data_IF_126204507101
#
_entry.id   IF_126204507101
#
_cell.length_a   1.000
_cell.length_b   1.000
_cell.length_c   1.000
_cell.angle_alpha   90.00
_cell.angle_beta   90.00
_cell.angle_gamma   90.00
#
_symmetry.space_group_name_H-M   'P 1'
#
loop_
_entity.id
_entity.type
_entity.pdbx_description
1 polymer ?
#
# COMPACT_ATOMS: atom_id res chain seq x y z
N UNK A 1 -1.00 -31.20 9.61
CA UNK A 1 -1.77 -30.05 9.03
C UNK A 1 -0.80 -29.13 8.21
N UNK A 2 0.24 -29.57 7.31
CA UNK A 2 0.83 -28.52 7.19
C UNK A 2 0.68 -27.14 5.90
N UNK A 3 -0.93 -27.31 5.10
CA UNK A 3 -1.41 -26.55 4.50
C UNK A 3 -1.21 -25.32 4.35
N UNK A 4 -1.78 -25.01 5.57
CA UNK A 4 -2.10 -23.46 5.26
C UNK A 4 -1.09 -22.59 5.85
N UNK A 5 0.21 -22.59 6.16
CA UNK A 5 1.47 -21.43 6.31
C UNK A 5 1.87 -21.85 5.06
N UNK A 6 2.28 -22.34 3.99
CA UNK A 6 2.85 -22.11 2.93
C UNK A 6 1.50 -20.73 1.83
N UNK A 7 0.37 -20.99 2.00
CA UNK A 7 -0.41 -20.15 1.53
C UNK A 7 -0.63 -18.85 2.06
N UNK A 8 -0.15 -18.52 3.26
CA UNK A 8 0.19 -17.40 4.13
C UNK A 8 1.31 -17.10 3.72
N UNK A 9 2.57 -17.46 3.37
CA UNK A 9 4.11 -16.72 3.09
C UNK A 9 3.64 -16.18 2.08
N UNK A 10 3.15 -16.96 0.55
CA UNK A 10 3.14 -16.63 -0.50
C UNK A 10 2.24 -15.25 -0.22
N UNK A 11 1.17 -15.54 0.37
CA UNK A 11 0.31 -13.87 0.11
C UNK A 11 0.99 -12.35 1.06
N UNK A 12 1.71 -13.11 2.11
CA UNK A 12 2.75 -11.75 2.67
C UNK A 12 3.71 -11.57 1.97
N UNK A 13 4.28 -12.16 1.19
CA UNK A 13 5.29 -11.73 0.34
C UNK A 13 4.85 -11.22 -1.14
N UNK A 14 3.58 -11.42 -1.33
CA UNK A 14 3.10 -10.79 -2.47
C UNK A 14 2.39 -9.22 -2.20
N UNK A 15 2.29 -9.03 -0.60
CA UNK A 15 1.54 -8.10 -0.49
C UNK A 15 3.28 -6.83 0.30
N UNK A 16 4.44 -7.69 -0.11
CA UNK A 16 5.21 -7.12 0.36
C UNK A 16 6.06 -5.96 -0.32
N UNK A 17 5.35 -5.06 -0.99
CA UNK A 17 6.17 -4.44 -1.85
C UNK A 17 6.69 -2.94 -1.30
N UNK A 18 7.66 -2.95 -1.41
CA UNK A 18 8.39 -2.27 -0.45
C UNK A 18 9.46 -1.14 -1.40
N UNK A 19 8.26 0.91 -0.72
CA UNK A 19 9.22 1.87 -1.58
C UNK A 19 10.50 2.06 -0.35
N UNK A 20 11.62 2.05 -1.01
CA UNK A 20 12.92 2.40 -0.30
C UNK A 20 12.74 4.08 -0.94
N UNK A 21 13.56 4.73 -0.38
CA UNK A 21 13.85 6.44 -0.41
C UNK A 21 15.31 6.64 0.12
N UNK A 22 15.52 7.08 -0.66
CA UNK A 22 17.13 7.29 -0.65
C UNK A 22 17.99 8.47 -1.22
N UNK A 23 19.10 9.10 -0.84
CA UNK A 23 19.73 10.40 -1.32
C UNK A 23 19.38 10.51 -2.81
N UNK A 24 19.84 9.66 -3.17
CA UNK A 24 20.06 9.33 -4.86
C UNK A 24 18.76 9.30 -5.24
N UNK A 25 17.77 8.63 -5.29
CA UNK A 25 16.62 8.42 -5.58
C UNK A 25 15.33 7.30 -5.06
N UNK A 26 14.38 7.00 -5.57
CA UNK A 26 13.05 6.32 -5.06
C UNK A 26 13.71 5.23 -6.39
N UNK A 27 13.70 3.99 -5.04
CA UNK A 27 13.34 2.56 -6.03
C UNK A 27 12.25 1.78 -4.87
N UNK A 28 11.38 1.07 -6.01
CA UNK A 28 10.26 0.38 -5.55
C UNK A 28 10.93 -1.10 -5.84
N UNK A 29 10.87 -2.02 -4.41
CA UNK A 29 11.61 -3.19 -4.24
C UNK A 29 10.52 -4.27 -3.96
N UNK A 30 11.23 -5.63 -3.99
CA UNK A 30 9.82 -6.56 -3.40
C UNK A 30 11.22 -7.62 -2.95
N UNK A 31 10.43 -8.68 -2.02
CA UNK A 31 11.56 -8.97 -1.36
C UNK A 31 11.72 -10.46 -1.99
N UNK A 32 13.40 -10.53 -1.83
CA UNK A 32 13.95 -11.45 -2.67
C UNK A 32 13.72 -12.62 -2.74
N UNK A 33 12.80 -12.98 -2.12
CA UNK A 33 12.16 -14.31 -2.65
C UNK A 33 11.21 -14.88 -3.77
N UNK A 34 10.30 -13.40 -4.10
CA UNK A 34 9.40 -13.45 -4.64
C UNK A 34 9.62 -12.58 -6.24
N UNK A 35 10.96 -11.92 -6.23
CA UNK A 35 11.53 -10.96 -7.02
C UNK A 35 11.36 -11.79 -8.84
N UNK A 36 11.27 -13.04 -8.54
CA UNK A 36 11.30 -13.83 -9.45
C UNK A 36 10.05 -14.13 -10.14
N UNK A 37 8.80 -13.92 -9.42
CA UNK A 37 7.35 -14.27 -10.02
C UNK A 37 6.84 -12.82 -10.00
N UNK A 38 7.39 -11.83 -9.54
CA UNK A 38 6.54 -10.21 -9.48
C UNK A 38 7.68 -9.51 -10.37
N UNK A 39 7.26 -8.65 -11.21
CA UNK A 39 7.79 -8.05 -11.81
C UNK A 39 9.65 -7.32 -11.58
N UNK A 40 10.27 -7.24 -12.00
CA UNK A 40 11.47 -6.58 -11.56
C UNK A 40 10.59 -5.06 -11.16
N UNK A 41 11.28 -4.77 -10.10
CA UNK A 41 11.71 -3.27 -9.09
C UNK A 41 12.25 -2.24 -10.26
N UNK A 42 11.94 -1.14 -10.24
CA UNK A 42 12.25 -0.04 -10.42
C UNK A 42 12.61 0.80 -9.82
N UNK A 43 14.31 1.50 -10.18
CA UNK A 43 14.69 2.77 -9.60
C UNK A 43 14.96 3.92 -10.48
N UNK A 44 14.55 5.14 -9.88
CA UNK A 44 14.54 6.36 -10.58
C UNK A 44 15.50 7.55 -9.41
N UNK A 45 16.62 8.04 -10.17
CA UNK A 45 16.71 9.09 -9.07
C UNK A 45 16.48 10.19 -9.77
N UNK A 46 16.48 10.84 -8.52
CA UNK A 46 15.81 12.20 -7.96
C UNK A 46 15.95 13.47 -9.34
N UNK A 47 17.28 13.21 -9.63
CA UNK A 47 17.92 14.15 -11.07
C UNK A 47 16.92 13.88 -12.09
N UNK A 48 16.77 12.39 -12.11
CA UNK A 48 16.26 12.10 -13.66
C UNK A 48 14.20 12.47 -13.95
N UNK A 49 14.03 13.05 -12.68
CA UNK A 49 12.97 13.61 -12.51
C UNK A 49 12.19 14.80 -13.31
N UNK A 50 11.65 14.81 -14.07
CA UNK A 50 11.46 15.47 -14.77
C UNK A 50 9.99 16.47 -14.64
N UNK A 51 9.01 15.72 -14.20
CA UNK A 51 8.06 16.62 -14.59
C UNK A 51 6.90 15.16 -14.09
N UNK A 52 5.72 15.25 -13.39
CA UNK A 52 4.50 14.56 -12.87
C UNK A 52 3.30 14.63 -13.53
N UNK A 53 2.82 13.59 -14.02
CA UNK A 53 2.02 13.84 -14.95
C UNK A 53 0.51 13.12 -14.55
N UNK A 54 -0.70 13.42 -14.31
CA UNK A 54 -1.43 12.72 -13.68
C UNK A 54 -2.33 11.97 -14.94
N UNK A 55 -2.92 10.85 -15.17
CA UNK A 55 -3.44 10.24 -15.96
C UNK A 55 -4.63 9.34 -15.21
N UNK A 56 -5.98 9.67 -15.42
CA UNK A 56 -6.97 9.37 -15.50
C UNK A 56 -7.46 7.72 -15.69
N UNK A 57 -7.75 6.73 -15.05
CA UNK A 57 -7.88 5.32 -15.09
C UNK A 57 -9.12 4.97 -15.93
N UNK A 58 -9.31 4.01 -16.50
CA UNK A 58 -10.86 4.00 -16.82
C UNK A 58 -11.88 3.41 -15.59
N UNK A 59 -11.29 3.27 -14.72
CA UNK A 59 -12.01 3.30 -13.31
C UNK A 59 -12.10 4.20 -12.46
N UNK A 60 -12.38 6.00 -13.14
CA UNK A 60 -12.12 7.14 -12.14
C UNK A 60 -11.32 7.21 -10.75
N UNK A 61 -10.20 6.48 -11.29
CA UNK A 61 -8.63 6.54 -10.52
C UNK A 61 -7.59 7.30 -10.59
N UNK A 62 -7.66 8.38 -10.22
CA UNK A 62 -6.62 9.08 -10.52
C UNK A 62 -4.81 8.13 -10.07
N UNK A 63 -3.87 8.08 -11.31
CA UNK A 63 -2.60 7.54 -10.83
C UNK A 63 -1.81 8.78 -11.69
N UNK A 64 -0.74 9.43 -10.98
CA UNK A 64 0.27 9.56 -11.24
C UNK A 64 1.58 8.69 -11.84
N UNK A 65 2.30 9.34 -12.69
CA UNK A 65 3.11 8.99 -13.62
C UNK A 65 4.83 10.05 -13.37
N UNK A 66 5.82 9.64 -12.96
CA UNK A 66 6.85 10.58 -13.11
C UNK A 66 7.43 10.24 -14.45
N UNK A 67 8.04 10.92 -14.68
CA UNK A 67 8.45 11.69 -16.52
C UNK A 67 9.96 11.66 -15.89
N UNK A 68 11.19 10.34 -16.49
CA UNK A 68 11.83 10.49 -16.34
C UNK A 68 12.78 11.70 -17.65
N UNK A 69 13.76 12.01 -17.55
CA UNK A 69 14.40 12.88 -18.63
C UNK A 69 14.64 12.12 -19.99
N UNK A 70 14.65 10.90 -19.86
CA UNK A 70 14.62 9.55 -20.98
C UNK A 70 12.91 9.34 -21.68
N UNK A 71 12.21 10.47 -20.87
CA UNK A 71 10.67 10.26 -21.77
C UNK A 71 9.92 8.60 -21.38
N UNK A 72 11.11 7.93 -19.87
CA UNK A 72 10.23 6.69 -19.29
C UNK A 72 9.58 7.28 -18.55
N UNK A 73 8.01 6.85 -18.67
CA UNK A 73 6.97 7.11 -17.58
C UNK A 73 7.12 6.06 -16.08
N UNK A 74 6.95 6.40 -15.04
CA UNK A 74 7.19 5.41 -13.70
C UNK A 74 6.36 5.35 -13.20
N UNK A 75 4.99 4.05 -13.13
CA UNK A 75 4.19 4.52 -12.18
C UNK A 75 4.61 5.09 -10.53
N UNK A 76 3.55 5.96 -10.39
CA UNK A 76 3.91 6.42 -8.49
C UNK A 76 3.06 5.32 -7.70
N UNK A 77 3.45 4.74 -7.07
CA UNK A 77 3.03 3.38 -6.39
C UNK A 77 1.97 4.81 -5.30
N UNK A 78 0.61 4.15 -5.31
CA UNK A 78 -0.05 5.41 -4.20
C UNK A 78 -0.79 4.34 -2.93
N UNK A 79 -0.21 2.88 -2.93
CA UNK A 79 -0.40 2.09 -2.20
C UNK A 79 0.92 2.28 -0.72
N UNK A 80 1.57 2.97 -0.33
CA UNK A 80 2.52 2.79 0.45
C UNK A 80 2.48 3.60 1.64
N UNK A 81 2.70 2.47 2.71
CA UNK A 81 2.72 3.60 3.99
C UNK A 81 3.69 4.38 4.16
N UNK A 82 3.06 5.81 4.58
CA UNK A 82 4.43 7.02 4.15
C UNK A 82 4.40 7.50 2.75
N UNK A 83 3.23 7.28 2.29
CA UNK A 83 3.51 7.78 0.78
C UNK A 83 3.12 9.70 1.05
N UNK A 84 2.85 10.03 1.83
CA UNK A 84 2.89 11.46 2.25
C UNK A 84 4.10 12.06 2.32
N UNK A 85 5.09 11.23 3.09
CA UNK A 85 6.54 11.66 3.22
C UNK A 85 7.45 11.64 1.91
N UNK A 86 7.19 10.18 0.83
CA UNK A 86 7.26 9.56 -0.24
C UNK A 86 7.30 11.46 -1.28
N UNK A 87 5.76 11.89 -1.21
CA UNK A 87 5.42 12.81 -1.89
C UNK A 87 6.61 14.29 -2.06
N UNK A 88 6.21 14.63 -0.07
CA UNK A 88 7.39 15.57 0.57
C UNK A 88 8.84 15.79 0.06
N UNK A 89 9.25 14.40 -0.30
CA UNK A 89 10.79 14.20 -0.22
C UNK A 89 10.76 14.40 -1.75
N UNK A 90 10.06 14.13 -2.60
CA UNK A 90 9.77 14.14 -4.22
C UNK A 90 9.48 15.96 -4.41
N UNK A 91 8.30 16.21 -3.64
CA UNK A 91 8.77 17.57 -4.09
C UNK A 91 10.11 18.82 -3.42
N UNK A 92 10.39 18.35 -1.91
CA UNK A 92 12.00 19.03 -2.00
C UNK A 92 13.19 18.73 -2.67
N UNK A 93 13.26 17.65 -3.67
CA UNK A 93 14.20 17.16 -4.63
C UNK A 93 14.27 17.59 -5.35
N UNK A 94 12.60 17.62 -6.14
CA UNK A 94 12.36 17.94 -7.56
C UNK A 94 11.87 19.78 -8.01
N UNK A 95 11.49 20.17 -6.61
CA UNK A 95 10.68 21.47 -6.96
C UNK A 95 9.82 21.63 -7.65
N UNK A 96 8.50 20.65 -7.92
CA UNK A 96 7.49 20.35 -8.49
C UNK A 96 6.19 20.05 -7.08
N UNK A 97 5.51 21.00 -7.39
CA UNK A 97 4.35 21.09 -6.75
C UNK A 97 3.15 19.67 -6.14
N UNK A 98 3.35 19.46 -5.53
CA UNK A 98 2.60 17.78 -5.25
C UNK A 98 1.69 18.02 -4.53
N UNK A 99 1.20 18.93 -4.56
CA UNK A 99 0.04 19.50 -3.32
C UNK A 99 -1.54 18.34 -3.71
N UNK A 100 -1.95 18.72 -4.77
CA UNK A 100 -2.94 17.81 -4.93
C UNK A 100 -2.77 15.85 -5.53
N UNK A 101 -1.91 15.84 -4.98
CA UNK A 101 -1.08 14.36 -4.72
C UNK A 101 -1.78 13.58 -3.31
N UNK A 102 -3.01 13.21 -3.38
CA UNK A 102 -3.76 12.57 -2.09
C UNK A 102 -3.44 11.09 -2.00
N UNK A 103 -3.41 10.58 -1.27
CA UNK A 103 -2.95 9.12 -1.00
C UNK A 103 -4.48 8.73 -1.19
N UNK A 104 -4.82 7.31 -2.25
CA UNK A 104 -6.09 6.80 -2.51
C UNK A 104 -6.79 6.93 -0.93
N UNK A 105 -6.49 5.88 -0.15
CA UNK A 105 -7.15 5.16 0.93
C UNK A 105 -5.66 4.80 1.86
N UNK A 106 -5.72 6.11 3.08
CA UNK A 106 -4.81 5.95 4.17
C UNK A 106 -4.61 4.80 4.50
N UNK A 107 -3.71 3.72 5.40
CA UNK A 107 -3.93 2.67 5.56
C UNK A 107 -4.83 1.87 7.06
N UNK A 108 -5.00 3.84 7.69
CA UNK A 108 -5.82 3.85 8.86
C UNK A 108 -7.07 3.83 8.70
N UNK A 109 -8.17 3.86 7.48
CA UNK A 109 -8.77 3.09 7.17
C UNK A 109 -9.41 1.90 7.72
N UNK A 110 -8.59 1.10 6.91
CA UNK A 110 -8.75 -0.43 7.10
C UNK A 110 -8.21 -1.07 8.49
N UNK A 111 -7.41 0.04 9.60
CA UNK A 111 -7.40 -0.30 10.95
C UNK A 111 -8.62 -0.36 12.02
N UNK A 112 -9.28 0.99 11.29
CA UNK A 112 -10.57 1.56 12.10
C UNK A 112 -11.68 0.36 11.77
N UNK A 113 -11.81 -0.11 10.56
CA UNK A 113 -12.77 -1.31 9.89
C UNK A 113 -12.54 -2.56 10.62
N UNK A 114 -11.38 -3.00 10.71
CA UNK A 114 -10.83 -4.14 11.60
C UNK A 114 -10.99 -4.25 12.37
N UNK A 115 -11.31 -2.69 13.32
CA UNK A 115 -11.55 -2.22 14.41
C UNK A 115 -13.18 -2.89 15.12
N UNK A 116 -13.93 -2.18 13.64
CA UNK A 116 -15.43 -2.33 13.81
C UNK A 116 -15.67 -3.40 13.95
N UNK A 117 -14.64 -4.64 12.90
CA UNK A 117 -15.39 -6.27 13.00
C UNK A 117 -14.92 -6.68 14.14
N UNK A 118 -13.48 -6.76 14.92
CA UNK A 118 -13.70 -6.92 16.11
C UNK A 118 -14.75 -6.93 17.13
N UNK A 119 -15.12 -5.53 17.56
CA UNK A 119 -16.44 -5.42 17.58
C UNK A 119 -17.93 -6.08 17.94
N UNK A 120 -17.75 -5.99 16.74
CA UNK A 120 -19.15 -6.92 16.19
C UNK A 120 -18.91 -8.48 16.62
N UNK A 121 -17.55 -9.06 16.19
CA UNK A 121 -17.61 -10.21 17.00
C UNK A 121 -17.54 -10.63 18.33
N UNK A 122 -17.22 -9.19 18.97
CA UNK A 122 -17.07 -9.58 20.31
C UNK A 122 -18.59 -9.38 21.10
N UNK A 123 -19.43 -8.40 20.65
CA UNK A 123 -20.62 -8.77 20.83
C UNK A 123 -21.58 -9.73 20.21
N UNK A 124 -21.10 -10.44 18.72
CA UNK A 124 -21.62 -12.00 19.05
C UNK A 124 -21.10 -12.93 19.64
N UNK A 125 -20.16 -12.72 20.46
CA UNK A 125 -19.48 -13.68 21.17
C UNK A 125 -20.10 -13.86 22.56
N UNK A 126 -20.71 -12.40 22.47
CA UNK A 126 -21.30 -11.51 24.42
C UNK A 126 -22.76 -12.09 23.81
N UNK A 127 -23.33 -12.52 23.03
CA UNK A 127 -24.68 -12.88 22.79
C UNK A 127 -24.52 -14.42 22.54
N UNK A 128 -24.22 -14.62 22.06
CA UNK A 128 -24.09 -16.43 22.60
C UNK A 128 -23.27 -17.15 23.76
N UNK A 129 -22.91 -16.23 24.33
CA UNK A 129 -22.37 -16.77 26.22
C UNK A 129 -23.61 -16.80 26.96
N UNK A 130 -23.99 -15.25 26.90
CA UNK A 130 -26.01 -15.06 27.48
C UNK A 130 -26.99 -16.34 26.94
N UNK A 131 -26.79 -16.46 25.67
CA UNK A 131 -27.79 -17.47 25.15
C UNK A 131 -27.38 -18.69 25.75
N UNK A 132 -26.37 -19.25 26.31
CA UNK A 132 -25.71 -20.63 27.10
C UNK A 132 -26.40 -20.61 27.53
N UNK A 133 -26.08 -19.15 29.01
CA UNK A 133 -26.22 -19.69 29.92
C UNK A 133 -27.99 -19.43 30.69
N UNK A 134 -28.43 -18.45 29.61
CA UNK A 134 -29.98 -18.90 29.59
C UNK A 134 -30.64 -20.26 29.31
N UNK A 135 -29.98 -20.85 28.04
CA UNK A 135 -30.61 -22.37 28.24
C UNK A 135 -29.91 -22.83 29.19
N UNK A 136 -29.32 -23.20 29.96
CA UNK A 136 -28.75 -23.50 30.69
C UNK A 136 -29.42 -23.74 32.12
N UNK A 137 -30.30 -22.87 32.16
CA UNK A 137 -31.15 -22.16 33.55
C UNK A 137 -32.74 -22.74 33.57
N UNK A 138 -32.73 -22.83 31.88
CA UNK A 138 -34.74 -23.99 32.09
C UNK A 138 -34.40 -25.35 31.62
#
# INVERSE_FOLDING_TARGET
MPQKTISFVWLYGALSERVVLDDVGLRVTYPIWIRWLLRRGWSLDWSQITALKPRTTGQSGLVYYCLSRDQQAYLLPMRVAGFARLVQQLESHTGIDTGDVKPLAQPWMYLILLGFTGLLLWVDGWIVWTAWSLEGLS
#
